data_IF_261206939379
#
_entry.id   IF_261206939379
#
_cell.length_a   1.000
_cell.length_b   1.000
_cell.length_c   1.000
_cell.angle_alpha   90.00
_cell.angle_beta   90.00
_cell.angle_gamma   90.00
#
_symmetry.space_group_name_H-M   'P 1'
#
loop_
_entity.id
_entity.type
_entity.pdbx_description
1 polymer ?
#
# COMPACT_ATOMS: atom_id res chain seq x y z
N UNK A 1 19.63 -23.98 20.41
CA UNK A 1 19.39 -23.99 18.88
C UNK A 1 17.57 -23.76 18.58
N UNK A 2 16.94 -24.25 19.68
CA UNK A 2 15.34 -23.26 19.59
C UNK A 2 14.78 -21.71 19.35
N UNK A 3 15.71 -21.08 19.59
CA UNK A 3 16.06 -19.54 19.02
C UNK A 3 16.46 -19.37 17.70
N UNK A 4 16.99 -20.19 17.03
CA UNK A 4 17.48 -19.56 15.88
C UNK A 4 16.69 -20.19 14.88
N UNK A 5 15.94 -20.87 15.26
CA UNK A 5 14.74 -21.36 14.13
C UNK A 5 13.25 -20.37 14.31
N UNK A 6 12.93 -19.27 15.29
CA UNK A 6 12.18 -18.44 15.33
C UNK A 6 12.61 -17.41 14.15
N UNK A 7 14.21 -17.11 14.40
CA UNK A 7 14.74 -15.78 13.63
C UNK A 7 14.46 -16.04 12.38
N UNK A 8 14.75 -17.81 11.74
CA UNK A 8 14.74 -18.26 10.40
C UNK A 8 13.09 -17.72 10.11
N UNK A 9 12.37 -18.75 10.66
CA UNK A 9 10.66 -18.19 10.46
C UNK A 9 10.39 -16.40 10.09
N UNK A 10 10.91 -15.55 11.30
CA UNK A 10 10.19 -14.40 11.02
C UNK A 10 11.23 -13.52 10.24
N UNK A 11 12.57 -14.36 9.66
CA UNK A 11 13.48 -13.49 7.60
C UNK A 11 12.57 -14.05 6.65
N UNK A 12 11.79 -15.11 6.87
CA UNK A 12 10.81 -15.96 5.54
C UNK A 12 9.72 -14.82 5.60
N UNK A 13 8.88 -14.26 6.21
CA UNK A 13 7.50 -13.17 6.22
C UNK A 13 8.48 -12.27 5.97
N UNK A 14 9.28 -11.08 5.37
CA UNK A 14 9.54 -9.86 4.66
C UNK A 14 9.52 -9.70 3.30
N UNK A 15 8.57 -10.76 2.79
CA UNK A 15 8.10 -11.11 1.21
C UNK A 15 7.77 -9.62 1.28
N UNK A 16 8.61 -8.85 0.37
CA UNK A 16 8.47 -7.67 -0.23
C UNK A 16 6.84 -7.71 -1.06
N UNK A 17 5.90 -6.94 -0.55
CA UNK A 17 4.71 -6.50 -0.79
C UNK A 17 5.13 -5.27 -2.18
N UNK A 18 5.77 -5.46 -2.86
CA UNK A 18 6.17 -5.12 -4.45
C UNK A 18 4.42 -5.13 -4.76
N UNK A 19 4.17 -3.49 -5.10
CA UNK A 19 2.80 -3.51 -5.46
C UNK A 19 2.03 -4.08 -6.60
N UNK A 20 1.41 -5.11 -6.32
CA UNK A 20 1.32 -6.08 -7.34
C UNK A 20 0.32 -5.38 -8.33
N UNK A 21 0.51 -4.85 -9.13
CA UNK A 21 -0.60 -4.51 -10.34
C UNK A 21 -1.47 -5.50 -10.56
N UNK A 22 -3.45 -4.89 -9.86
CA UNK A 22 -4.24 -5.79 -10.38
C UNK A 22 -4.34 -6.96 -10.97
N UNK A 23 -4.13 -8.18 -11.45
CA UNK A 23 -4.31 -8.64 -12.59
C UNK A 23 -4.99 -8.99 -13.24
N UNK A 24 -6.03 -8.03 -13.38
CA UNK A 24 -6.74 -7.70 -14.87
C UNK A 24 -5.80 -6.06 -15.36
N UNK A 25 -4.84 -5.74 -14.62
CA UNK A 25 -4.19 -4.25 -15.21
C UNK A 25 -3.00 -5.15 -16.18
N UNK A 26 -2.70 -6.14 -15.55
CA UNK A 26 -1.85 -7.50 -15.98
C UNK A 26 -2.06 -7.90 -17.39
N UNK A 27 -3.19 -8.25 -17.03
CA UNK A 27 -3.89 -8.78 -18.63
C UNK A 27 -4.34 -7.85 -19.40
N UNK A 28 -4.97 -6.49 -19.12
CA UNK A 28 -4.71 -5.60 -20.28
C UNK A 28 -3.59 -5.15 -20.76
N UNK A 29 -2.37 -4.76 -20.13
CA UNK A 29 -1.07 -4.56 -20.54
C UNK A 29 -0.66 -5.61 -21.42
N UNK A 30 -1.02 -7.16 -21.21
CA UNK A 30 -0.91 -7.92 -22.15
C UNK A 30 -1.32 -7.82 -23.54
N UNK A 31 -2.53 -7.87 -23.31
CA UNK A 31 -3.60 -7.76 -24.51
C UNK A 31 -3.23 -6.18 -25.48
N UNK A 32 -2.58 -5.21 -24.85
CA UNK A 32 -2.13 -4.09 -25.51
C UNK A 32 -0.98 -4.43 -25.88
N UNK A 33 0.21 -5.11 -25.34
CA UNK A 33 0.89 -5.46 -26.16
C UNK A 33 0.98 -6.34 -27.21
N UNK A 34 0.49 -6.66 -27.27
CA UNK A 34 -0.14 -8.09 -28.14
C UNK A 34 -1.03 -7.03 -29.41
N UNK A 35 -1.74 -6.03 -29.10
CA UNK A 35 -2.34 -5.15 -30.48
C UNK A 35 -1.39 -4.18 -30.66
N UNK A 36 -0.27 -3.71 -30.38
CA UNK A 36 0.93 -3.33 -30.37
C UNK A 36 1.53 -3.53 -31.50
N UNK A 37 2.22 -5.20 -30.97
CA UNK A 37 3.03 -5.49 -31.94
C UNK A 37 1.95 -6.02 -33.43
N UNK A 38 0.76 -6.36 -33.35
CA UNK A 38 -0.32 -6.15 -34.78
C UNK A 38 -0.04 -4.80 -35.25
N UNK A 39 -0.25 -3.70 -35.03
CA UNK A 39 -0.19 -2.07 -35.48
C UNK A 39 1.56 -2.62 -35.97
N UNK A 40 2.71 -2.85 -36.01
CA UNK A 40 4.01 -2.33 -35.83
C UNK A 40 4.01 -3.52 -36.86
N UNK A 41 3.58 -4.80 -37.04
CA UNK A 41 3.48 -5.69 -38.53
C UNK A 41 2.59 -4.99 -39.32
N UNK A 42 1.33 -4.60 -39.36
CA UNK A 42 0.73 -3.76 -40.32
C UNK A 42 1.53 -2.54 -40.71
N UNK A 43 2.19 -1.52 -40.03
CA UNK A 43 2.46 -0.95 -40.83
C UNK A 43 3.86 -1.31 -41.45
N UNK A 44 4.51 -2.39 -41.30
CA UNK A 44 6.08 -3.22 -41.58
C UNK A 44 5.00 -3.24 -43.18
N UNK A 45 4.05 -4.37 -43.15
CA UNK A 45 3.26 -4.53 -44.65
C UNK A 45 2.83 -2.87 -45.06
N UNK A 46 2.64 -1.97 -44.79
CA UNK A 46 2.31 -1.01 -45.61
C UNK A 46 3.04 -0.55 -46.08
N UNK A 47 4.03 -0.09 -45.57
CA UNK A 47 5.22 0.08 -45.67
C UNK A 47 6.29 -0.89 -47.20
N UNK A 48 6.25 -2.08 -46.97
CA UNK A 48 6.29 -2.91 -48.05
C UNK A 48 5.63 -2.62 -49.29
N UNK A 49 4.21 -2.92 -49.31
CA UNK A 49 3.69 -2.50 -50.00
C UNK A 49 3.35 -1.64 -51.14
N UNK A 50 3.99 0.16 -50.16
CA UNK A 50 3.54 0.81 -50.76
C UNK A 50 4.79 1.17 -51.82
N UNK A 51 6.21 0.67 -52.47
CA UNK A 51 6.98 0.06 -52.27
C UNK A 51 6.90 -0.78 -54.23
N UNK A 52 5.88 -1.60 -53.70
CA UNK A 52 5.96 -2.86 -55.31
C UNK A 52 4.31 -1.92 -55.24
N UNK A 53 4.25 -1.57 -56.86
CA UNK A 53 2.90 -0.60 -57.23
C UNK A 53 1.32 -1.63 -57.50
N UNK A 54 1.18 -2.57 -56.25
CA UNK A 54 0.31 -3.62 -56.43
C UNK A 54 -0.89 -2.99 -55.68
N UNK A 55 -2.00 -2.88 -56.46
CA UNK A 55 -4.00 -2.68 -56.33
C UNK A 55 -4.05 -2.32 -54.73
N UNK A 56 -4.66 -1.09 -55.28
CA UNK A 56 -5.33 -0.11 -54.21
C UNK A 56 -6.29 -0.93 -52.80
N UNK A 57 -6.75 -2.69 -53.28
CA UNK A 57 -7.78 -3.40 -52.86
C UNK A 57 -7.06 -3.77 -51.11
N UNK A 58 -5.46 -4.22 -51.84
CA UNK A 58 -4.85 -4.60 -50.57
C UNK A 58 -4.20 -3.79 -49.71
N UNK A 59 -3.89 -2.49 -49.98
CA UNK A 59 -3.64 -1.43 -49.25
C UNK A 59 -4.56 -1.08 -48.25
N UNK A 60 -6.24 -1.21 -49.13
CA UNK A 60 -7.17 -0.85 -48.15
C UNK A 60 -7.38 -2.11 -47.37
N UNK A 61 -7.34 -2.83 -47.83
CA UNK A 61 -7.57 -4.07 -46.44
C UNK A 61 -5.94 -3.95 -45.18
N UNK A 62 -4.59 -3.50 -45.58
CA UNK A 62 -4.11 -3.16 -45.02
C UNK A 62 -4.32 -1.90 -43.73
N UNK A 63 -5.25 -1.22 -44.64
CA UNK A 63 -5.61 0.54 -43.68
C UNK A 63 -6.62 -0.22 -42.77
N UNK A 64 -7.46 -0.82 -43.38
CA UNK A 64 -8.85 -1.37 -42.52
C UNK A 64 -8.25 -2.35 -41.23
N UNK A 65 -7.17 -3.55 -41.23
CA UNK A 65 -6.52 -4.28 -40.26
C UNK A 65 -5.90 -2.93 -39.23
N UNK A 66 -5.11 -2.06 -39.69
CA UNK A 66 -4.78 -1.10 -38.84
C UNK A 66 -5.47 -0.23 -38.06
N UNK A 67 -6.48 0.14 -38.79
CA UNK A 67 -7.26 0.82 -38.04
C UNK A 67 -8.38 0.15 -37.29
N UNK A 68 -8.55 -1.17 -37.35
CA UNK A 68 -9.39 -2.13 -36.27
C UNK A 68 -8.25 -2.58 -34.89
N UNK A 69 -7.19 -2.66 -35.96
CA UNK A 69 -6.02 -2.82 -34.40
C UNK A 69 -5.95 -1.73 -33.54
N UNK A 70 -6.04 -0.60 -34.21
CA UNK A 70 -5.81 0.88 -33.30
C UNK A 70 -7.09 1.10 -32.47
N UNK A 71 -7.77 0.81 -32.71
CA UNK A 71 -9.53 0.89 -31.90
C UNK A 71 -9.49 -0.23 -31.09
N UNK A 72 -8.98 -1.21 -31.19
CA UNK A 72 -8.67 -2.00 -29.90
C UNK A 72 -7.70 -1.86 -28.99
N UNK A 73 -6.62 -0.93 -29.29
CA UNK A 73 -5.50 -0.34 -28.10
C UNK A 73 -6.12 0.55 -27.79
N UNK A 74 -7.00 1.63 -28.50
CA UNK A 74 -7.89 2.61 -27.73
C UNK A 74 -8.67 2.18 -26.42
N UNK A 75 -9.42 1.04 -27.22
CA UNK A 75 -10.46 0.50 -26.18
C UNK A 75 -9.51 -0.23 -24.90
N UNK A 76 -8.62 -0.83 -24.99
CA UNK A 76 -7.78 -1.45 -23.80
C UNK A 76 -7.02 -0.37 -22.88
N UNK A 77 -6.44 0.37 -24.05
CA UNK A 77 -6.08 1.69 -22.91
C UNK A 77 -7.14 2.24 -21.86
N UNK A 78 -8.95 2.16 -22.55
CA UNK A 78 -9.44 3.02 -21.80
C UNK A 78 -10.29 1.78 -20.95
N UNK A 79 -10.00 0.96 -21.06
CA UNK A 79 -10.33 -0.44 -19.95
C UNK A 79 -9.21 -0.35 -19.07
N UNK A 80 -7.86 -0.13 -19.07
CA UNK A 80 -6.94 0.09 -18.02
C UNK A 80 -6.83 1.32 -16.99
N UNK A 81 -7.29 2.61 -17.97
CA UNK A 81 -7.53 3.62 -17.15
C UNK A 81 -8.69 3.70 -16.11
N UNK A 82 -9.86 2.59 -16.47
CA UNK A 82 -10.64 2.62 -15.44
C UNK A 82 -10.66 1.57 -14.31
N UNK A 83 -9.40 0.69 -14.43
CA UNK A 83 -9.10 -0.09 -13.43
C UNK A 83 -8.35 0.79 -12.87
N UNK A 84 -7.17 1.38 -13.29
CA UNK A 84 -6.18 2.48 -12.64
C UNK A 84 -7.15 3.43 -11.37
N UNK A 85 -8.21 3.83 -12.56
CA UNK A 85 -9.27 4.90 -11.26
C UNK A 85 -9.61 4.13 -10.00
N UNK A 86 -9.85 2.72 -10.44
CA UNK A 86 -10.86 2.16 -9.32
C UNK A 86 -9.32 1.77 -8.50
N UNK A 87 -8.62 1.35 -8.50
CA UNK A 87 -7.79 1.29 -7.44
C UNK A 87 -6.54 2.68 -6.78
N UNK A 88 -6.94 3.63 -7.59
CA UNK A 88 -6.71 5.10 -6.96
C UNK A 88 -7.42 5.38 -6.00
N UNK A 89 -8.95 4.75 -6.06
CA UNK A 89 -10.08 5.25 -5.35
C UNK A 89 -9.78 4.18 -3.96
N UNK A 90 -9.58 2.93 -4.33
CA UNK A 90 -9.16 1.89 -3.02
C UNK A 90 -8.10 2.23 -1.96
N UNK A 91 -7.25 3.12 -3.08
CA UNK A 91 -6.31 3.20 -1.79
C UNK A 91 -6.31 5.02 -1.42
N UNK A 92 -7.04 5.74 -1.99
CA UNK A 92 -7.79 6.83 -1.28
C UNK A 92 -8.34 6.60 -0.17
N UNK A 93 -9.75 5.58 -0.47
CA UNK A 93 -9.89 4.74 0.22
C UNK A 93 -9.37 4.34 2.17
N UNK A 94 -8.63 3.51 1.96
CA UNK A 94 -7.60 2.80 2.69
C UNK A 94 -6.57 4.08 3.07
N UNK A 95 -6.74 5.24 2.84
CA UNK A 95 -5.88 6.08 3.22
C UNK A 95 -6.36 6.88 4.46
N UNK A 96 -7.78 7.02 3.80
CA UNK A 96 -8.93 7.57 4.76
C UNK A 96 -8.92 7.21 6.30
N UNK A 97 -9.32 5.50 5.95
CA UNK A 97 -9.58 5.04 7.38
C UNK A 97 -7.76 4.84 8.27
N UNK A 98 -6.74 5.10 7.27
CA UNK A 98 -5.43 4.99 8.09
C UNK A 98 -5.88 6.58 9.01
N UNK A 99 -5.62 7.38 8.45
CA UNK A 99 -5.70 8.90 8.63
C UNK A 99 -6.67 8.95 9.79
N UNK A 100 -7.90 8.14 10.15
CA UNK A 100 -8.42 8.11 11.04
C UNK A 100 -8.03 7.34 12.27
N UNK A 101 -7.49 6.45 11.90
CA UNK A 101 -7.34 5.35 12.96
C UNK A 101 -5.70 6.01 14.15
N UNK A 102 -4.89 6.82 12.75
CA UNK A 102 -4.28 7.81 13.47
C UNK A 102 -4.40 8.52 14.29
N UNK A 103 -5.47 9.35 13.94
CA UNK A 103 -5.70 10.76 14.71
C UNK A 103 -6.57 10.34 15.90
N UNK A 104 -7.42 9.45 15.85
CA UNK A 104 -8.10 8.54 16.96
C UNK A 104 -6.77 7.92 18.48
N UNK A 105 -5.52 7.32 17.51
CA UNK A 105 -4.61 6.65 18.27
C UNK A 105 -3.87 7.53 19.09
N UNK A 106 -3.71 9.00 18.29
CA UNK A 106 -3.13 10.38 18.71
C UNK A 106 -3.41 10.80 19.87
N UNK A 107 -4.93 10.51 19.69
CA UNK A 107 -5.70 11.61 20.35
C UNK A 107 -5.95 10.91 22.26
N UNK A 108 -6.55 9.92 22.09
CA UNK A 108 -5.88 8.36 23.07
C UNK A 108 -4.33 8.50 23.85
N UNK A 109 -3.71 8.44 22.78
CA UNK A 109 -1.97 8.45 23.69
C UNK A 109 -1.95 9.71 23.70
N UNK A 110 -2.46 10.90 23.43
CA UNK A 110 -2.65 12.28 24.08
C UNK A 110 -2.94 12.92 25.23
N UNK A 111 -4.24 11.97 25.45
CA UNK A 111 -5.21 11.96 27.21
C UNK A 111 -4.39 11.19 27.71
N UNK A 112 -3.85 10.03 27.45
CA UNK A 112 -2.77 9.20 28.65
C UNK A 112 -1.87 10.04 28.98
N UNK A 113 -0.75 10.56 27.75
CA UNK A 113 0.19 11.51 27.86
C UNK A 113 -0.01 12.43 29.33
N UNK A 114 -1.59 13.10 28.72
CA UNK A 114 -2.06 14.16 29.82
C UNK A 114 -2.54 13.87 31.31
N UNK A 115 -2.94 12.80 31.39
CA UNK A 115 -3.35 12.26 32.59
C UNK A 115 -2.03 11.75 33.49
N UNK A 116 -0.61 11.25 33.05
CA UNK A 116 0.37 11.41 33.55
C UNK A 116 1.12 12.41 33.51
N UNK A 117 0.90 12.90 33.15
CA UNK A 117 1.72 14.65 33.50
C UNK A 117 0.75 15.41 34.53
N UNK A 118 -0.23 15.14 34.56
CA UNK A 118 -0.28 15.80 35.79
C UNK A 118 -0.52 15.30 37.36
N UNK A 119 0.03 14.22 36.89
CA UNK A 119 -0.23 12.82 38.37
C UNK A 119 1.14 12.75 38.38
N UNK A 120 1.97 13.16 38.17
CA UNK A 120 3.75 12.91 37.88
C UNK A 120 4.61 13.34 38.31
N UNK A 121 5.04 13.47 39.81
CA UNK A 121 6.22 13.49 40.38
C UNK A 121 6.85 12.04 40.77
N UNK A 122 8.07 11.64 40.45
CA UNK A 122 8.28 10.42 40.95
C UNK A 122 7.71 9.82 42.21
N UNK A 123 7.82 10.66 43.00
CA UNK A 123 7.45 10.52 44.52
C UNK A 123 5.70 10.21 44.66
N UNK A 124 5.20 10.56 43.44
CA UNK A 124 3.40 10.12 43.47
C UNK A 124 3.53 8.38 43.34
N UNK A 125 4.09 8.09 42.29
CA UNK A 125 4.15 6.47 41.81
C UNK A 125 5.05 6.08 43.15
N UNK A 126 5.48 6.13 43.97
CA UNK A 126 6.90 5.76 45.17
C UNK A 126 5.55 5.95 46.01
N UNK A 127 4.83 6.70 46.12
CA UNK A 127 3.60 6.81 47.49
C UNK A 127 2.79 5.93 46.85
N UNK A 128 2.07 5.67 45.70
CA UNK A 128 1.05 4.64 44.93
C UNK A 128 1.31 2.85 45.58
N UNK A 129 3.41 3.07 45.62
CA UNK A 129 3.65 1.60 46.01
C UNK A 129 3.55 1.36 47.48
N UNK A 130 4.19 2.37 48.06
CA UNK A 130 4.05 2.56 49.40
C UNK A 130 3.05 2.14 50.11
N UNK A 131 1.99 3.26 49.42
CA UNK A 131 0.32 3.32 50.33
C UNK A 131 -0.45 2.02 50.12
N UNK A 132 0.10 1.13 49.85
CA UNK A 132 -0.20 -0.54 49.82
C UNK A 132 -0.24 -0.99 51.25
N UNK A 133 -1.26 -1.70 51.66
CA UNK A 133 -1.65 -2.18 53.06
C UNK A 133 -0.61 -3.66 52.56
N UNK A 134 -0.39 -4.21 52.05
CA UNK A 134 0.21 -5.37 52.16
C UNK A 134 1.61 -5.28 50.97
N UNK A 135 2.47 -6.10 51.14
CA UNK A 135 3.87 -6.58 50.33
C UNK A 135 3.33 -6.75 48.88
N UNK A 136 1.97 -7.73 49.23
CA UNK A 136 1.64 -8.55 47.48
C UNK A 136 0.62 -7.49 47.14
N UNK A 137 0.00 -6.32 47.75
CA UNK A 137 -0.39 -5.28 46.89
C UNK A 137 0.64 -4.37 46.22
N UNK A 138 1.77 -4.26 47.34
CA UNK A 138 2.95 -3.22 46.72
C UNK A 138 3.45 -3.75 45.24
N UNK A 139 3.64 -5.33 45.26
CA UNK A 139 3.97 -5.99 44.03
C UNK A 139 2.86 -5.78 42.62
N UNK A 140 1.35 -6.11 43.09
CA UNK A 140 0.85 -5.92 42.35
C UNK A 140 0.70 -4.78 41.56
N UNK A 141 0.78 -3.62 42.45
CA UNK A 141 0.81 -1.84 41.89
C UNK A 141 2.02 -1.36 41.09
N UNK A 142 3.14 -2.11 41.48
CA UNK A 142 4.56 -2.31 40.49
C UNK A 142 4.47 -2.68 39.32
N UNK A 143 3.91 -3.89 39.03
CA UNK A 143 3.36 -5.18 38.14
C UNK A 143 2.53 -4.21 37.24
N UNK A 144 1.20 -3.11 37.66
CA UNK A 144 0.76 -2.59 36.89
C UNK A 144 0.84 -1.47 36.35
N UNK A 145 2.13 -0.94 36.82
CA UNK A 145 2.78 0.40 36.78
C UNK A 145 3.53 0.33 35.52
N UNK A 146 4.34 -1.17 35.53
CA UNK A 146 5.31 -1.36 34.91
C UNK A 146 4.60 -1.58 33.32
N UNK A 147 3.06 -2.84 33.68
CA UNK A 147 2.60 -2.80 32.50
C UNK A 147 1.90 -1.64 31.35
N UNK A 148 1.19 -0.90 32.07
CA UNK A 148 0.90 0.89 31.78
C UNK A 148 2.38 1.20 31.05
N UNK A 149 3.40 1.21 31.17
CA UNK A 149 4.70 1.96 30.83
C UNK A 149 4.97 1.18 29.54
N UNK A 150 4.88 -0.44 29.59
CA UNK A 150 4.86 -0.91 28.31
C UNK A 150 3.72 -0.45 27.27
N UNK A 151 2.65 -0.32 28.19
CA UNK A 151 1.78 -0.29 26.88
C UNK A 151 1.89 0.82 26.08
N UNK A 152 1.88 1.89 27.16
CA UNK A 152 2.22 3.80 26.29
C UNK A 152 3.22 3.27 25.39
N UNK A 153 4.71 2.49 25.38
CA UNK A 153 5.47 2.58 24.63
C UNK A 153 4.96 1.76 23.40
N UNK A 154 4.07 0.76 23.66
CA UNK A 154 3.54 -0.05 22.24
C UNK A 154 2.53 1.12 21.66
N UNK A 155 2.07 1.68 22.43
CA UNK A 155 1.07 3.00 21.70
C UNK A 155 2.11 4.10 20.72
N UNK A 156 2.87 4.27 21.24
CA UNK A 156 3.64 5.32 20.60
C UNK A 156 4.91 4.72 19.24
N UNK A 157 5.06 3.64 19.56
CA UNK A 157 5.64 2.64 18.49
C UNK A 157 4.22 2.50 17.31
N UNK A 158 3.06 2.09 17.50
CA UNK A 158 2.19 1.71 16.68
C UNK A 158 1.81 3.12 15.91
N UNK A 159 1.59 4.36 16.53
CA UNK A 159 1.80 5.91 15.95
C UNK A 159 2.58 5.84 14.66
N UNK A 160 3.64 5.63 15.22
CA UNK A 160 5.21 5.62 14.20
C UNK A 160 5.22 4.63 12.98
N UNK A 161 4.53 3.59 13.24
CA UNK A 161 4.19 2.12 12.23
C UNK A 161 3.13 2.99 11.43
N UNK A 162 1.76 3.18 12.27
CA UNK A 162 0.47 4.11 11.15
C UNK A 162 1.32 4.95 10.10
N UNK A 163 2.24 5.79 10.79
CA UNK A 163 2.38 6.68 9.92
C UNK A 163 3.17 6.45 8.84
N UNK A 164 4.24 5.69 9.12
CA UNK A 164 5.39 4.55 7.86
C UNK A 164 4.29 4.34 7.23
N UNK A 165 3.39 3.52 7.41
CA UNK A 165 2.18 2.93 6.64
C UNK A 165 1.52 3.93 5.39
N UNK A 166 1.03 5.43 5.79
CA UNK A 166 0.22 6.35 5.13
C UNK A 166 1.25 6.70 4.19
N UNK A 167 2.50 6.83 4.67
CA UNK A 167 3.84 7.28 4.09
C UNK A 167 3.88 6.66 2.58
N UNK A 168 4.18 5.25 3.16
CA UNK A 168 4.22 3.83 1.88
C UNK A 168 3.22 4.03 0.85
N UNK A 169 1.53 3.94 1.63
CA UNK A 169 0.37 4.23 0.74
C UNK A 169 0.22 5.25 -0.20
N UNK A 170 0.75 6.55 0.46
CA UNK A 170 0.90 7.99 -0.38
C UNK A 170 2.11 7.36 -1.74
N UNK A 171 2.87 6.71 -1.24
CA UNK A 171 3.81 6.42 -2.43
C UNK A 171 3.38 5.69 -3.48
N UNK A 172 2.77 4.12 -2.97
CA UNK A 172 2.05 3.71 -3.97
C UNK A 172 0.88 4.51 -4.24
N UNK A 173 0.18 5.40 -4.48
CA UNK A 173 -0.77 5.96 -4.67
C UNK A 173 -0.11 7.00 -6.22
N UNK A 174 0.84 8.09 -5.84
CA UNK A 174 1.61 7.98 -7.09
C UNK A 174 2.65 7.60 -7.87
N UNK A 175 2.90 6.74 -8.11
CA UNK A 175 3.09 5.56 -8.83
C UNK A 175 1.85 4.93 -9.73
N UNK A 176 0.63 4.80 -9.10
CA UNK A 176 -0.42 3.95 -9.60
C UNK A 176 -0.90 5.33 -10.81
N UNK A 177 -0.77 6.80 -10.32
CA UNK A 177 -0.51 7.79 -11.16
C UNK A 177 -0.19 8.23 -12.56
N UNK A 178 1.26 7.67 -12.04
CA UNK A 178 2.57 7.91 -13.25
C UNK A 178 2.49 6.90 -14.41
#
# INVERSE_FOLDING_TARGET
>A
MRYVWIVLLALSLSTVVYGQKSAAVRQLEQQRKEALADIEETNKLLQETAQTAKTSLNRLNLLSKQILSRKKVISLLNQELDEIEKDILNIQGQLRTLKRELGDKQTNYGKSMRGLYKRHSSQDKLLFILSAESFSQSMRRMRYLREYADWQKRQANDIVEKQAEISRKQAEMEKTRA
#
